data_IF_849354299376
#
_entry.id   IF_849354299376
#
_cell.length_a   1.000
_cell.length_b   1.000
_cell.length_c   1.000
_cell.angle_alpha   90.00
_cell.angle_beta   90.00
_cell.angle_gamma   90.00
#
_symmetry.space_group_name_H-M   'P 1'
#
loop_
_entity.id
_entity.type
_entity.pdbx_description
1 polymer ?
#
# COMPACT_ATOMS: atom_id res chain seq x y z
N UNK A 1 21.41 -37.38 -24.13
CA UNK A 1 20.27 -37.41 -23.96
C UNK A 1 19.26 -38.32 -24.48
N UNK A 2 18.56 -39.37 -23.38
CA UNK A 2 17.87 -40.42 -23.98
C UNK A 2 16.30 -40.38 -24.60
N UNK A 3 16.54 -41.00 -25.59
CA UNK A 3 15.08 -40.71 -26.56
C UNK A 3 13.94 -41.28 -25.82
N UNK A 4 13.68 -41.58 -25.11
CA UNK A 4 12.77 -41.87 -24.04
C UNK A 4 12.06 -40.55 -23.62
N UNK A 5 12.81 -39.73 -22.98
CA UNK A 5 12.42 -38.54 -22.56
C UNK A 5 11.25 -37.18 -23.36
N UNK A 6 11.39 -37.96 -24.75
CA UNK A 6 10.70 -37.18 -25.59
C UNK A 6 9.61 -38.05 -25.92
N UNK A 7 9.72 -39.16 -25.48
CA UNK A 7 7.88 -39.66 -26.09
C UNK A 7 7.06 -39.87 -24.62
N UNK A 8 7.52 -39.23 -23.44
CA UNK A 8 6.88 -38.86 -22.29
C UNK A 8 6.21 -37.75 -22.19
N UNK A 9 6.51 -36.85 -23.13
CA UNK A 9 6.22 -35.39 -22.75
C UNK A 9 6.19 -34.61 -21.72
N UNK A 10 6.84 -35.05 -20.63
CA UNK A 10 7.81 -34.74 -19.78
C UNK A 10 8.77 -32.94 -19.99
N UNK A 11 7.72 -31.61 -19.93
CA UNK A 11 8.24 -31.01 -19.94
C UNK A 11 9.28 -30.51 -19.18
N UNK A 12 10.56 -29.50 -19.39
CA UNK A 12 11.42 -29.21 -18.45
C UNK A 12 10.53 -27.99 -17.97
N UNK A 13 11.30 -28.21 -16.11
CA UNK A 13 10.47 -27.67 -15.46
C UNK A 13 11.71 -26.61 -15.13
N UNK A 14 11.13 -25.42 -15.04
CA UNK A 14 11.98 -23.65 -14.61
C UNK A 14 11.25 -23.39 -13.36
N UNK A 15 11.58 -23.64 -12.25
CA UNK A 15 10.63 -23.13 -11.09
C UNK A 15 11.23 -21.94 -10.60
N UNK A 16 10.75 -20.77 -11.14
CA UNK A 16 10.77 -19.05 -10.96
C UNK A 16 10.40 -19.33 -9.13
N UNK A 17 11.23 -18.68 -8.24
CA UNK A 17 10.79 -18.41 -6.90
C UNK A 17 10.76 -16.95 -6.79
N UNK A 18 10.70 -16.46 -5.43
CA UNK A 18 11.49 -15.32 -4.59
C UNK A 18 12.88 -14.93 -4.48
N UNK A 19 13.09 -16.81 -4.06
CA UNK A 19 14.97 -17.06 -4.19
C UNK A 19 15.87 -17.10 -5.48
N UNK A 20 15.34 -16.43 -6.19
CA UNK A 20 15.59 -17.11 -7.46
C UNK A 20 17.28 -16.25 -7.44
N UNK A 21 18.53 -16.77 -8.25
CA UNK A 21 19.77 -16.33 -8.01
C UNK A 21 19.69 -15.44 -8.74
N UNK A 22 18.83 -14.75 -10.04
CA UNK A 22 18.90 -14.06 -11.26
C UNK A 22 18.31 -12.46 -10.29
N UNK A 23 16.97 -12.97 -9.68
CA UNK A 23 16.52 -11.89 -9.00
C UNK A 23 17.15 -11.52 -7.49
N UNK A 24 17.75 -12.54 -7.37
CA UNK A 24 18.60 -11.95 -5.99
C UNK A 24 19.75 -11.04 -6.66
N UNK A 25 20.26 -11.21 -7.63
CA UNK A 25 21.58 -10.12 -8.20
C UNK A 25 20.68 -9.31 -8.49
N UNK A 26 19.70 -8.94 -9.45
CA UNK A 26 18.97 -7.93 -9.68
C UNK A 26 18.39 -7.14 -8.24
N UNK A 27 18.47 -7.31 -7.65
CA UNK A 27 17.90 -6.85 -5.83
C UNK A 27 19.51 -6.78 -5.41
N UNK A 28 21.00 -7.09 -5.53
CA UNK A 28 22.00 -6.71 -5.26
C UNK A 28 22.26 -7.35 -4.13
N UNK A 29 21.58 -9.13 -3.79
CA UNK A 29 22.14 -9.63 -2.52
C UNK A 29 23.38 -9.81 -2.35
N UNK A 30 24.11 -10.04 -3.48
CA UNK A 30 25.75 -10.46 -3.43
C UNK A 30 26.71 -9.51 -2.73
N UNK A 31 26.42 -8.31 -2.15
CA UNK A 31 27.12 -7.50 -1.35
C UNK A 31 27.10 -7.03 0.07
N UNK A 32 26.05 -6.99 0.88
CA UNK A 32 25.56 -6.63 2.33
C UNK A 32 25.57 -7.82 2.86
N UNK A 33 26.03 -7.94 4.25
CA UNK A 33 25.75 -8.58 5.58
C UNK A 33 24.37 -8.07 6.31
N UNK A 34 23.47 -8.67 5.67
CA UNK A 34 22.16 -8.54 6.24
C UNK A 34 21.03 -8.59 5.58
N UNK A 35 20.72 -10.04 5.21
CA UNK A 35 19.22 -10.78 5.39
C UNK A 35 18.18 -9.89 5.34
N UNK A 36 17.74 -9.04 4.96
CA UNK A 36 16.38 -7.92 5.13
C UNK A 36 15.18 -8.77 4.79
N UNK A 37 14.58 -10.17 6.04
CA UNK A 37 13.49 -10.19 6.11
C UNK A 37 12.45 -9.32 5.76
N UNK A 38 11.71 -9.31 4.72
CA UNK A 38 10.21 -8.57 4.09
C UNK A 38 9.44 -8.53 5.40
N UNK A 39 9.41 -10.17 6.24
CA UNK A 39 8.30 -10.07 7.74
C UNK A 39 9.14 -9.00 8.70
N UNK A 40 10.19 -8.52 8.74
CA UNK A 40 10.75 -7.56 10.05
C UNK A 40 10.99 -6.06 9.02
N UNK A 41 10.98 -6.32 7.72
CA UNK A 41 10.86 -5.08 7.11
C UNK A 41 9.62 -4.38 7.19
N UNK A 42 8.24 -4.87 7.23
CA UNK A 42 6.98 -4.61 6.91
C UNK A 42 6.30 -4.54 8.24
N UNK A 43 7.36 -4.93 9.33
CA UNK A 43 6.87 -4.93 10.92
C UNK A 43 7.43 -3.14 11.18
N UNK A 44 8.26 -2.55 10.57
CA UNK A 44 8.77 -1.11 11.03
C UNK A 44 7.32 -0.51 10.85
N UNK A 45 7.57 0.79 11.92
CA UNK A 45 5.66 1.30 12.01
C UNK A 45 5.19 2.19 10.88
N UNK A 46 6.28 3.21 9.96
CA UNK A 46 6.34 3.74 8.86
C UNK A 46 6.20 2.62 7.82
N UNK A 47 6.37 1.75 7.80
CA UNK A 47 6.14 0.66 6.68
C UNK A 47 4.98 0.10 6.58
N UNK A 48 4.34 -0.38 7.87
CA UNK A 48 3.19 -0.74 7.75
C UNK A 48 2.22 0.17 7.66
N UNK A 49 2.10 1.60 8.20
CA UNK A 49 1.16 2.68 7.71
C UNK A 49 1.83 3.25 6.40
N UNK A 50 2.34 3.38 6.01
CA UNK A 50 2.33 2.99 4.39
C UNK A 50 1.34 2.20 3.17
N UNK A 51 1.65 0.78 3.86
CA UNK A 51 1.19 -0.66 3.37
C UNK A 51 -0.36 -0.26 3.77
N UNK A 52 -1.00 -0.28 5.17
CA UNK A 52 -1.92 0.15 5.10
C UNK A 52 -3.10 1.36 4.89
N UNK A 53 -2.00 2.40 4.74
CA UNK A 53 -2.70 3.52 3.64
C UNK A 53 -2.78 3.02 2.36
N UNK A 54 -1.77 2.51 1.70
CA UNK A 54 -1.93 2.11 0.24
C UNK A 54 -3.16 1.10 0.19
N UNK A 55 -3.43 -0.35 0.96
CA UNK A 55 -4.26 -1.36 0.97
C UNK A 55 -5.68 -0.38 1.18
N UNK A 56 -6.14 -0.21 2.34
CA UNK A 56 -7.07 0.47 2.80
C UNK A 56 -7.44 1.15 2.10
N UNK A 57 -6.96 2.58 1.58
CA UNK A 57 -7.59 3.17 0.39
C UNK A 57 -8.38 2.60 -0.60
N UNK A 58 -7.58 2.00 -1.57
CA UNK A 58 -7.59 1.44 -2.58
C UNK A 58 -8.60 0.32 -2.76
N UNK A 59 -8.61 -0.69 -1.35
CA UNK A 59 -9.83 -1.49 -1.05
C UNK A 59 -11.30 -0.50 -0.46
N UNK A 60 -11.23 0.27 -0.14
CA UNK A 60 -12.25 1.25 -0.09
C UNK A 60 -13.09 1.80 -1.20
N UNK A 61 -11.88 1.91 -2.61
CA UNK A 61 -12.92 2.43 -3.61
C UNK A 61 -13.86 0.97 -4.60
N UNK A 62 -14.76 1.30 -4.68
CA UNK A 62 -15.48 0.49 -5.35
C UNK A 62 -15.23 0.57 -6.62
N UNK A 63 -14.76 -1.01 -7.33
CA UNK A 63 -14.56 -1.76 -8.31
C UNK A 63 -15.63 -2.23 -8.98
N UNK A 64 -15.83 -2.16 -10.24
CA UNK A 64 -17.33 -2.11 -10.80
C UNK A 64 -16.69 -3.12 -11.86
N UNK A 65 -17.79 -3.46 -12.29
CA UNK A 65 -17.66 -4.07 -13.89
C UNK A 65 -18.93 -3.34 -15.00
N UNK A 66 -18.02 -2.80 -15.88
CA UNK A 66 -18.38 -1.67 -17.06
C UNK A 66 -18.33 -2.20 -18.51
N UNK A 67 -19.96 -1.74 -18.26
CA UNK A 67 -20.39 -2.39 -20.42
C UNK A 67 -19.79 -1.20 -21.26
N UNK A 68 -19.34 -1.37 -22.23
CA UNK A 68 -19.22 -0.25 -23.10
C UNK A 68 -20.65 0.10 -23.87
N UNK A 69 -21.10 1.12 -23.68
CA UNK A 69 -22.37 1.69 -24.64
C UNK A 69 -22.09 2.06 -25.88
N UNK A 70 -22.85 1.49 -26.91
CA UNK A 70 -23.20 1.91 -28.28
C UNK A 70 -22.51 3.26 -28.74
N UNK A 71 -23.58 3.73 -27.50
CA UNK A 71 -23.07 5.56 -27.79
C UNK A 71 -21.79 6.06 -27.40
N UNK A 72 -20.65 5.32 -26.92
CA UNK A 72 -19.41 6.07 -26.65
C UNK A 72 -19.26 6.06 -25.06
N UNK A 73 -20.30 6.13 -23.95
CA UNK A 73 -20.49 5.89 -22.35
C UNK A 73 -20.43 4.43 -22.30
N UNK A 74 -20.08 4.70 -20.85
CA UNK A 74 -20.00 3.49 -19.90
C UNK A 74 -21.07 3.40 -19.40
N UNK A 75 -21.57 1.90 -18.72
CA UNK A 75 -22.92 1.76 -18.08
C UNK A 75 -22.43 0.72 -16.87
N UNK A 76 -22.50 0.75 -15.65
CA UNK A 76 -22.20 -0.26 -14.74
C UNK A 76 -23.17 -1.79 -15.09
N UNK A 77 -22.44 -2.79 -15.27
CA UNK A 77 -22.88 -4.14 -15.79
C UNK A 77 -23.44 -4.27 -14.38
N UNK A 78 -24.36 -4.34 -13.61
CA UNK A 78 -24.83 -4.92 -12.39
C UNK A 78 -25.19 -6.67 -12.61
N UNK A 79 -25.85 -6.48 -13.71
CA UNK A 79 -26.44 -7.90 -13.86
C UNK A 79 -25.22 -9.51 -14.04
N UNK A 80 -23.84 -8.55 -14.44
CA UNK A 80 -22.83 -9.16 -15.19
C UNK A 80 -22.43 -10.19 -13.53
N UNK A 81 -22.55 -11.32 -13.60
CA UNK A 81 -22.06 -12.60 -12.52
C UNK A 81 -20.72 -12.24 -11.90
N UNK A 82 -19.75 -11.56 -12.34
CA UNK A 82 -18.61 -10.95 -12.03
C UNK A 82 -18.50 -9.53 -11.01
N UNK A 83 -20.31 -9.12 -11.35
CA UNK A 83 -19.90 -7.44 -10.57
C UNK A 83 -20.21 -8.10 -9.50
N UNK A 84 -20.95 -8.95 -8.89
CA UNK A 84 -21.25 -9.47 -7.26
C UNK A 84 -20.19 -9.67 -6.60
N UNK A 85 -19.14 -10.42 -7.49
CA UNK A 85 -18.00 -10.91 -7.05
C UNK A 85 -17.19 -9.78 -6.54
N UNK A 86 -16.72 -8.84 -6.69
CA UNK A 86 -16.37 -7.51 -7.23
C UNK A 86 -16.25 -6.94 -6.46
N UNK A 87 -17.97 -6.38 -6.25
CA UNK A 87 -18.08 -5.16 -5.68
C UNK A 87 -18.61 -5.97 -4.56
N UNK A 88 -18.99 -7.07 -3.90
CA UNK A 88 -19.93 -7.25 -2.51
C UNK A 88 -18.90 -8.46 -1.66
N UNK A 89 -18.64 -9.50 -2.23
CA UNK A 89 -17.61 -10.15 -1.67
C UNK A 89 -16.69 -11.29 -2.83
N UNK A 90 -15.70 -11.91 -2.65
CA UNK A 90 -15.27 -12.28 -3.33
C UNK A 90 -15.27 -14.10 -2.98
N UNK A 91 -15.47 -14.37 -1.82
CA UNK A 91 -16.32 -15.77 -1.68
C UNK A 91 -17.14 -15.30 -0.60
N UNK A 92 -17.61 -16.93 0.17
CA UNK A 92 -18.34 -17.05 1.41
C UNK A 92 -17.76 -16.56 2.81
N UNK A 93 -16.97 -16.51 2.43
CA UNK A 93 -15.52 -16.08 3.65
C UNK A 93 -15.34 -14.49 3.98
N UNK A 94 -15.05 -14.07 2.95
CA UNK A 94 -14.54 -12.80 2.53
C UNK A 94 -15.36 -11.80 1.78
N UNK A 95 -15.02 -10.33 2.54
CA UNK A 95 -16.05 -9.32 1.59
C UNK A 95 -15.20 -9.15 0.50
N UNK A 96 -15.66 -8.11 -0.12
CA UNK A 96 -14.67 -7.66 -1.37
C UNK A 96 -13.54 -6.51 -0.62
N UNK A 97 -13.40 -6.21 0.18
CA UNK A 97 -13.12 -4.92 0.85
C UNK A 97 -11.40 -5.72 1.60
N UNK A 98 -11.99 -6.72 2.22
CA UNK A 98 -11.42 -7.86 2.98
C UNK A 98 -10.36 -8.32 1.81
N UNK A 99 -10.44 -9.05 1.25
CA UNK A 99 -9.64 -9.81 0.41
C UNK A 99 -9.08 -8.67 -0.93
N UNK A 100 -9.80 -7.54 -1.42
CA UNK A 100 -8.85 -6.42 -1.66
C UNK A 100 -7.59 -5.80 -1.13
N UNK A 101 -7.58 -5.57 0.25
CA UNK A 101 -7.02 -5.15 0.97
C UNK A 101 -5.84 -6.09 1.60
N UNK A 102 -6.00 -7.29 1.16
CA UNK A 102 -5.01 -8.30 1.71
C UNK A 102 -4.60 -8.69 0.37
N UNK A 103 -5.21 -8.53 -0.46
CA UNK A 103 -4.15 -8.75 -1.84
C UNK A 103 -3.28 -7.19 -2.14
N UNK A 104 -3.45 -6.45 -1.68
CA UNK A 104 -2.72 -5.13 -2.28
C UNK A 104 -1.23 -4.86 -0.83
N UNK A 105 -1.44 -5.68 0.10
CA UNK A 105 -1.00 -5.59 1.06
C UNK A 105 0.26 -6.61 0.85
N UNK A 106 -0.35 -7.83 0.31
CA UNK A 106 0.27 -8.77 -0.26
C UNK A 106 1.66 -8.39 -1.20
N UNK A 107 0.82 -7.27 -2.19
CA UNK A 107 1.29 -7.03 -3.44
C UNK A 107 2.68 -6.34 -3.08
N UNK A 108 2.62 -5.18 -1.84
CA UNK A 108 3.39 -4.29 -1.05
C UNK A 108 4.35 -4.63 -0.64
N UNK A 109 4.51 -5.82 -0.08
CA UNK A 109 5.42 -6.80 0.87
C UNK A 109 5.98 -7.91 0.23
N UNK A 110 5.48 -8.74 -0.50
CA UNK A 110 6.14 -9.83 -1.26
C UNK A 110 6.23 -9.53 -2.92
N UNK A 111 5.99 -8.25 -3.59
CA UNK A 111 6.01 -8.22 -4.89
C UNK A 111 4.68 -8.77 -5.77
N UNK A 112 4.33 -9.45 -5.17
CA UNK A 112 3.20 -10.55 -5.79
C UNK A 112 1.96 -10.96 -4.64
N UNK A 113 0.87 -11.14 -5.42
CA UNK A 113 -0.33 -11.89 -4.30
C UNK A 113 -0.78 -12.62 -6.05
N UNK A 114 -1.78 -13.04 -5.39
CA UNK A 114 -2.48 -14.88 -5.45
C UNK A 114 -3.85 -14.40 -5.23
N UNK A 115 -4.55 -14.92 -6.26
CA UNK A 115 -5.69 -15.65 -6.20
C UNK A 115 -6.54 -16.78 -6.87
N UNK A 116 -6.91 -17.47 -6.13
CA UNK A 116 -7.14 -18.95 -7.11
C UNK A 116 -9.07 -18.17 -7.91
N UNK A 117 -9.25 -19.00 -8.61
CA UNK A 117 -10.06 -18.08 -9.44
C UNK A 117 -11.13 -19.65 -9.70
N UNK A 118 -12.42 -19.17 -9.42
CA UNK A 118 -13.14 -20.52 -9.25
C UNK A 118 -14.29 -20.19 -10.32
N UNK A 119 -14.41 -21.05 -11.25
CA UNK A 119 -15.74 -21.13 -12.00
C UNK A 119 -16.28 -21.72 -12.09
N UNK A 120 -18.03 -22.11 -12.84
CA UNK A 120 -18.95 -22.74 -12.82
C UNK A 120 -18.67 -23.72 -14.39
N UNK A 121 -19.36 -24.93 -14.59
CA UNK A 121 -19.55 -25.37 -15.23
C UNK A 121 -19.88 -24.72 -16.87
N UNK A 122 -19.82 -23.41 -17.19
CA UNK A 122 -20.23 -22.92 -17.63
C UNK A 122 -18.81 -21.58 -18.15
N UNK A 123 -18.21 -21.96 -17.27
CA UNK A 123 -16.93 -21.15 -17.23
C UNK A 123 -16.89 -19.69 -16.64
N UNK A 124 -18.16 -19.48 -16.01
CA UNK A 124 -18.32 -17.98 -15.65
C UNK A 124 -17.61 -18.35 -14.16
N UNK A 125 -16.74 -17.05 -13.59
CA UNK A 125 -16.49 -16.81 -12.15
C UNK A 125 -17.60 -16.32 -11.03
N UNK A 126 -17.35 -17.37 -10.07
CA UNK A 126 -18.70 -17.88 -9.04
C UNK A 126 -17.93 -16.85 -7.94
N UNK A 127 -16.60 -17.30 -7.56
CA UNK A 127 -15.74 -17.12 -6.55
C UNK A 127 -14.06 -16.73 -6.93
N UNK A 128 -13.26 -15.73 -5.82
CA UNK A 128 -11.93 -14.83 -5.73
C UNK A 128 -11.55 -16.04 -4.28
N UNK A 129 -10.68 -16.55 -4.65
CA UNK A 129 -9.76 -17.18 -3.17
C UNK A 129 -8.24 -16.98 -3.05
N UNK A 130 -8.23 -15.75 -2.35
CA UNK A 130 -6.90 -15.09 -2.10
C UNK A 130 -6.11 -16.54 -1.56
N UNK A 131 -4.63 -16.10 -2.37
CA UNK A 131 -3.63 -17.23 -1.75
C UNK A 131 -2.22 -16.10 -0.70
N UNK A 132 -2.00 -17.23 0.19
CA UNK A 132 -0.49 -16.40 1.04
C UNK A 132 0.32 -16.74 -0.22
N UNK A 133 1.63 -15.38 -0.58
CA UNK A 133 2.51 -15.81 -1.49
C UNK A 133 3.31 -16.88 -1.09
N UNK A 134 3.68 -17.09 0.26
CA UNK A 134 4.57 -17.99 0.49
C UNK A 134 4.54 -19.10 0.22
N UNK A 135 3.23 -19.66 -0.19
CA UNK A 135 2.58 -21.14 -0.26
C UNK A 135 2.43 -21.53 -2.12
N UNK A 136 2.51 -20.12 -2.46
CA UNK A 136 2.47 -20.57 -4.18
C UNK A 136 4.11 -20.47 -5.10
N UNK A 137 4.05 -21.32 -5.64
CA UNK A 137 5.76 -21.46 -6.44
C UNK A 137 4.87 -21.54 -7.92
N UNK A 138 5.77 -20.91 -8.70
CA UNK A 138 5.64 -20.44 -10.18
C UNK A 138 6.53 -20.90 -10.96
N UNK A 139 5.37 -21.81 -12.03
CA UNK A 139 7.03 -22.68 -12.44
C UNK A 139 6.32 -22.16 -14.22
N UNK A 140 7.77 -21.91 -14.72
CA UNK A 140 7.04 -21.62 -16.27
C UNK A 140 7.63 -22.68 -17.03
N UNK A 141 6.76 -23.47 -17.82
CA UNK A 141 6.74 -24.66 -18.75
C UNK A 141 7.13 -24.41 -20.34
N UNK A 142 8.25 -25.42 -20.69
CA UNK A 142 8.44 -24.86 -22.07
C UNK A 142 7.87 -24.10 -23.61
N UNK A 143 6.68 -24.60 -23.04
CA UNK A 143 5.52 -23.62 -23.87
C UNK A 143 5.25 -22.45 -24.07
N UNK A 144 5.91 -22.09 -22.70
CA UNK A 144 6.18 -20.37 -22.02
C UNK A 144 5.30 -19.89 -21.44
N UNK A 145 4.03 -21.17 -21.06
CA UNK A 145 2.84 -20.90 -20.02
C UNK A 145 3.03 -20.81 -18.43
N UNK A 146 2.48 -20.47 -17.48
CA UNK A 146 2.83 -20.43 -16.02
C UNK A 146 1.93 -21.50 -15.96
N UNK A 147 2.37 -22.34 -14.81
CA UNK A 147 1.97 -22.90 -13.84
C UNK A 147 2.29 -22.80 -12.30
N UNK A 148 1.33 -22.55 -11.21
CA UNK A 148 0.92 -22.61 -10.15
C UNK A 148 1.57 -23.82 -9.15
N UNK A 149 2.34 -24.16 -8.52
CA UNK A 149 2.15 -24.83 -7.76
C UNK A 149 1.50 -24.37 -5.98
N UNK A 150 0.51 -24.28 -5.69
CA UNK A 150 0.42 -24.62 -4.41
C UNK A 150 0.38 -25.24 -3.24
N UNK A 151 1.02 -24.85 -2.22
CA UNK A 151 1.56 -26.12 -1.08
C UNK A 151 0.32 -25.88 0.19
N UNK A 152 -0.74 -26.76 0.32
CA UNK A 152 -1.67 -26.97 1.45
C UNK A 152 -0.88 -26.88 2.62
N UNK A 153 -1.29 -26.45 3.79
CA UNK A 153 -0.61 -26.39 5.13
C UNK A 153 -0.57 -28.10 5.45
N UNK A 154 -1.28 -29.11 4.78
CA UNK A 154 -0.87 -30.15 5.41
C UNK A 154 0.35 -31.06 4.27
N UNK A 155 0.92 -30.08 3.35
CA UNK A 155 2.44 -30.27 3.12
C UNK A 155 2.07 -31.17 1.61
N UNK A 156 0.47 -30.90 1.35
CA UNK A 156 0.30 -31.66 -0.11
C UNK A 156 0.35 -30.43 -1.07
N UNK A 157 1.05 -30.66 -2.23
CA UNK A 157 0.80 -29.58 -3.32
C UNK A 157 -0.52 -29.71 -4.34
N UNK A 158 -1.22 -28.49 -5.24
CA UNK A 158 -2.12 -28.49 -5.98
C UNK A 158 -1.48 -27.86 -6.95
N UNK A 159 -1.83 -28.41 -8.30
CA UNK A 159 -1.34 -27.82 -9.22
C UNK A 159 -2.30 -27.31 -9.73
N UNK A 160 -2.10 -25.80 -10.14
CA UNK A 160 -3.41 -24.66 -10.80
C UNK A 160 -2.20 -24.41 -12.38
N UNK A 161 -3.49 -23.80 -13.16
CA UNK A 161 -3.10 -23.38 -14.86
C UNK A 161 -3.35 -21.84 -14.37
N UNK A 162 -2.48 -21.23 -15.44
CA UNK A 162 -2.54 -19.90 -15.44
C UNK A 162 -3.56 -19.48 -15.67
N UNK A 163 -4.90 -19.75 -16.19
CA UNK A 163 -6.11 -19.43 -16.08
C UNK A 163 -7.00 -19.54 -15.31
N UNK A 164 -6.27 -20.23 -13.98
CA UNK A 164 -7.04 -20.43 -13.03
C UNK A 164 -6.66 -19.76 -11.59
N UNK A 165 -5.35 -19.02 -12.06
CA UNK A 165 -4.85 -18.41 -10.85
C UNK A 165 -4.78 -16.41 -11.58
N UNK A 166 -5.41 -15.59 -10.81
CA UNK A 166 -5.32 -14.44 -10.73
C UNK A 166 -3.75 -13.92 -10.12
N UNK A 167 -2.71 -13.44 -11.09
CA UNK A 167 -1.66 -13.17 -10.61
C UNK A 167 -1.12 -11.77 -10.71
N UNK A 168 -0.87 -11.11 -9.53
CA UNK A 168 -0.95 -9.64 -9.42
C UNK A 168 0.38 -9.47 -9.19
N UNK A 169 1.04 -8.71 -10.03
CA UNK A 169 2.69 -8.17 -9.71
C UNK A 169 2.62 -6.78 -9.45
N UNK A 170 3.83 -6.48 -8.57
CA UNK A 170 3.97 -4.41 -8.05
C UNK A 170 5.09 -4.35 -9.29
N UNK A 171 6.07 -4.78 -9.33
CA UNK A 171 7.10 -4.31 -10.62
C UNK A 171 7.43 -5.76 -10.86
N UNK A 172 7.67 -5.83 -12.55
CA UNK A 172 8.18 -6.75 -13.24
C UNK A 172 9.57 -7.21 -12.42
N UNK A 173 10.13 -8.13 -11.92
CA UNK A 173 11.56 -8.22 -12.47
C UNK A 173 12.27 -9.04 -13.39
N UNK A 174 13.54 -9.14 -13.53
CA UNK A 174 14.31 -9.28 -14.58
C UNK A 174 13.76 -10.64 -15.64
N UNK A 175 13.30 -11.59 -14.80
CA UNK A 175 12.86 -13.31 -15.45
C UNK A 175 11.39 -12.49 -15.88
N UNK A 176 10.56 -11.03 -16.11
CA UNK A 176 9.53 -10.96 -16.52
C UNK A 176 8.33 -11.90 -16.23
N UNK A 177 8.34 -12.72 -14.73
CA UNK A 177 7.34 -13.33 -14.20
C UNK A 177 7.07 -13.04 -12.86
N UNK A 178 8.10 -12.65 -12.30
CA UNK A 178 7.57 -12.69 -10.90
C UNK A 178 7.48 -10.89 -10.80
N UNK A 179 7.01 -10.48 -9.63
CA UNK A 179 7.07 -9.19 -8.97
C UNK A 179 8.09 -9.33 -7.76
N UNK A 180 8.61 -7.70 -7.86
CA UNK A 180 9.73 -7.41 -6.90
C UNK A 180 8.73 -6.01 -5.61
N UNK A 181 8.85 -6.57 -5.00
CA UNK A 181 8.05 -5.55 -3.81
C UNK A 181 9.02 -4.58 -3.89
N UNK A 182 8.44 -3.19 -3.11
CA UNK A 182 9.41 -1.75 -2.83
C UNK A 182 10.10 -2.08 -1.62
N UNK A 183 9.80 -3.23 -0.76
CA UNK A 183 10.66 -3.56 0.34
C UNK A 183 12.23 -4.17 -0.41
N UNK A 184 12.12 -5.06 -1.47
CA UNK A 184 12.66 -5.69 -2.28
C UNK A 184 13.73 -4.88 -3.18
N UNK A 185 13.02 -3.41 -3.88
CA UNK A 185 13.69 -2.87 -4.24
C UNK A 185 14.65 -1.30 -3.73
N UNK A 186 14.71 -1.38 -2.40
CA UNK A 186 15.34 -0.33 -1.41
C UNK A 186 15.82 -0.84 0.00
N UNK A 187 15.92 -2.19 -0.30
CA UNK A 187 16.68 -3.06 0.58
C UNK A 187 17.91 -2.43 1.60
N UNK A 188 18.41 -1.43 1.35
CA UNK A 188 19.46 -1.09 2.10
C UNK A 188 19.00 0.22 2.83
N UNK A 189 17.65 0.95 2.29
CA UNK A 189 17.37 1.56 3.30
C UNK A 189 16.64 0.93 4.24
N UNK A 190 15.89 -0.47 4.20
CA UNK A 190 14.97 -0.84 5.12
C UNK A 190 16.11 -1.81 6.50
N UNK A 191 17.12 -1.88 5.75
CA UNK A 191 18.62 -1.99 6.49
C UNK A 191 19.07 -1.54 7.24
N UNK A 192 19.12 -0.17 6.88
CA UNK A 192 19.51 1.09 7.86
C UNK A 192 18.97 0.90 9.03
N UNK A 193 17.20 1.09 8.33
CA UNK A 193 15.99 1.38 9.52
C UNK A 193 16.02 0.48 10.39
N UNK A 194 15.97 -0.74 10.17
CA UNK A 194 15.75 -2.11 10.92
C UNK A 194 17.14 -1.49 12.25
N UNK A 195 18.56 -1.43 12.01
CA UNK A 195 20.03 -1.64 12.56
C UNK A 195 19.37 -0.14 13.57
N UNK A 196 18.95 1.13 12.96
CA UNK A 196 18.44 2.39 13.92
C UNK A 196 17.62 1.97 15.05
N UNK A 197 16.50 1.19 14.59
CA UNK A 197 15.34 0.37 15.34
C UNK A 197 16.26 -0.49 16.41
N UNK A 198 16.82 -1.53 16.12
CA UNK A 198 17.68 -2.78 17.17
C UNK A 198 18.57 -1.67 17.68
N UNK A 199 19.17 -0.35 17.28
CA UNK A 199 19.90 0.74 18.17
C UNK A 199 19.25 1.10 19.23
N UNK A 200 18.43 1.86 19.22
CA UNK A 200 17.38 2.18 19.71
C UNK A 200 16.24 1.46 21.01
N UNK A 201 15.88 0.03 20.59
CA UNK A 201 15.71 -0.69 21.53
C UNK A 201 16.73 -1.01 22.95
N UNK A 202 17.62 -1.23 21.96
CA UNK A 202 19.29 -1.61 22.80
C UNK A 202 19.75 -0.61 23.81
N UNK A 203 19.40 0.83 23.39
CA UNK A 203 19.92 1.63 24.06
C UNK A 203 18.25 1.93 25.33
N UNK A 204 17.06 1.80 24.83
CA UNK A 204 15.77 1.79 25.90
C UNK A 204 16.08 0.34 26.97
N UNK A 205 16.48 -0.95 26.39
CA UNK A 205 16.20 -1.84 26.97
C UNK A 205 17.39 -1.59 28.54
N UNK A 206 18.90 -1.04 27.64
CA UNK A 206 19.71 -0.93 28.80
C UNK A 206 19.46 0.37 29.89
N UNK A 207 18.54 1.06 29.92
CA UNK A 207 17.20 1.37 30.79
C UNK A 207 18.63 2.30 32.42
N UNK A 208 19.25 2.47 32.28
CA UNK A 208 20.64 3.28 32.60
C UNK A 208 21.20 3.90 31.89
N UNK A 209 20.47 5.08 31.71
CA UNK A 209 21.20 6.42 31.10
C UNK A 209 21.29 7.54 33.06
N UNK A 210 22.58 7.69 33.06
CA UNK A 210 22.38 8.42 34.45
C UNK A 210 21.67 9.61 34.30
N UNK A 211 21.16 10.13 34.53
CA UNK A 211 20.15 11.74 34.47
C UNK A 211 21.56 12.85 34.25
N UNK A 212 22.04 12.20 36.09
CA UNK A 212 23.61 13.15 36.18
C UNK A 212 24.65 12.23 36.59
N UNK A 213 25.60 12.81 37.20
CA UNK A 213 26.41 12.60 37.58
C UNK A 213 26.94 13.41 39.24
N UNK A 214 27.16 12.68 40.10
CA UNK A 214 27.65 12.86 41.28
C UNK A 214 29.51 12.92 41.36
N UNK A 215 29.99 14.42 41.37
CA UNK A 215 31.24 14.93 41.58
C UNK A 215 31.65 14.97 42.97
N UNK A 216 32.19 14.33 43.41
CA UNK A 216 32.48 14.22 44.70
C UNK A 216 33.94 14.96 44.58
N UNK A 217 34.18 16.35 45.51
CA UNK A 217 35.14 17.33 45.47
C UNK A 217 37.07 16.39 45.72
N UNK A 218 36.60 15.44 46.65
CA UNK A 218 37.88 14.36 47.27
C UNK A 218 37.27 13.19 46.78
N UNK A 219 38.45 11.99 46.46
CA UNK A 219 38.03 10.76 46.33
C UNK A 219 37.41 9.62 47.85
N UNK A 220 36.08 9.53 47.46
CA UNK A 220 35.73 8.59 48.52
C UNK A 220 36.09 7.19 48.70
N UNK A 221 36.10 6.68 49.97
CA UNK A 221 36.68 5.48 49.98
C UNK A 221 35.39 4.26 49.60
N UNK A 222 35.93 3.10 49.90
CA UNK A 222 34.81 2.45 49.33
C UNK A 222 33.44 2.35 50.05
N UNK A 223 33.72 1.85 51.07
CA UNK A 223 32.63 1.99 52.29
C UNK A 223 31.31 2.85 51.87
N UNK A 224 32.51 4.45 52.10
CA UNK A 224 31.22 5.27 51.52
C UNK A 224 30.35 5.54 50.35
N UNK A 225 31.44 4.74 49.66
CA UNK A 225 30.61 5.10 48.12
C UNK A 225 29.46 3.68 47.83
N UNK A 226 29.04 2.88 48.92
CA UNK A 226 28.34 1.32 48.90
C UNK A 226 27.28 2.69 49.62
N UNK A 227 27.65 3.03 50.57
CA UNK A 227 26.40 3.49 51.32
C UNK A 227 25.86 4.56 50.88
N UNK A 228 26.00 5.26 50.17
CA UNK A 228 25.62 6.40 48.91
C UNK A 228 24.87 5.97 47.55
N UNK A 229 25.59 4.68 47.17
CA UNK A 229 24.87 4.15 46.29
C UNK A 229 23.69 3.45 46.56
N UNK A 230 23.46 2.85 47.75
CA UNK A 230 22.17 2.20 48.90
C UNK A 230 21.23 2.84 49.00
N UNK A 231 21.45 4.28 49.92
CA UNK A 231 21.04 5.40 49.71
C UNK A 231 20.54 5.69 48.77
N UNK A 232 20.81 5.97 47.47
CA UNK A 232 20.25 6.41 46.00
C UNK A 232 19.17 5.28 45.70
N UNK A 233 19.78 4.07 45.52
CA UNK A 233 19.24 2.37 45.67
C UNK A 233 17.48 3.00 45.75
N UNK A 234 17.70 2.68 47.76
CA UNK A 234 16.72 2.91 48.16
C UNK A 234 15.41 4.39 48.27
N UNK A 235 16.10 5.23 47.52
CA UNK A 235 15.08 6.59 47.29
C UNK A 235 14.59 6.51 45.43
N UNK A 236 15.70 5.67 45.32
CA UNK A 236 15.05 5.67 43.50
C UNK A 236 13.77 4.19 43.29
N UNK A 237 14.11 3.47 44.34
CA UNK A 237 13.03 1.90 44.29
C UNK A 237 11.68 2.82 45.32
N UNK A 238 11.90 3.41 46.19
CA UNK A 238 10.71 3.91 46.51
C UNK A 238 9.85 4.88 46.46
N UNK A 239 8.74 4.46 46.29
CA UNK A 239 7.36 5.61 46.05
C UNK A 239 8.00 7.10 45.61
N UNK A 240 7.17 7.18 44.24
CA UNK A 240 7.10 8.37 43.64
C UNK A 240 6.98 9.23 43.94
N UNK A 241 5.95 10.00 45.47
CA UNK A 241 5.55 10.77 45.58
C UNK A 241 6.38 11.68 46.32
N UNK A 242 7.79 11.55 46.62
CA UNK A 242 8.64 12.73 47.14
C UNK A 242 9.46 13.33 46.37
N UNK A 243 9.24 14.44 46.26
CA UNK A 243 9.49 15.68 45.54
C UNK A 243 11.34 15.35 45.22
N UNK A 244 11.43 15.51 43.87
CA UNK A 244 12.90 15.35 43.48
C UNK A 244 13.93 16.07 44.01
N UNK A 245 13.84 16.94 44.86
CA UNK A 245 14.98 17.21 45.40
C UNK A 245 15.78 16.48 46.21
N UNK A 246 17.05 16.47 45.31
CA UNK A 246 18.34 15.46 46.62
C UNK A 246 19.31 16.56 47.15
N UNK A 247 19.24 16.39 48.19
CA UNK A 247 20.27 17.38 49.24
C UNK A 247 21.33 16.61 49.37
N UNK A 248 22.36 17.56 48.62
CA UNK A 248 23.57 16.92 48.78
C UNK A 248 24.40 17.51 49.72
N UNK A 249 25.14 16.87 50.91
CA UNK A 249 26.22 17.54 51.83
C UNK A 249 27.76 17.62 51.49
N UNK A 250 28.72 18.01 51.45
CA UNK A 250 29.72 17.97 51.62
C UNK A 250 30.48 18.09 50.29
N UNK A 251 29.80 19.34 49.64
CA UNK A 251 30.54 20.29 48.40
C UNK A 251 30.20 18.90 47.01
N UNK A 252 29.28 18.55 47.37
CA UNK A 252 29.14 17.12 45.88
C UNK A 252 28.42 17.68 44.84
N UNK A 253 28.61 17.87 44.22
CA UNK A 253 28.21 18.18 42.50
C UNK A 253 27.32 17.86 41.67
N UNK A 254 26.20 18.12 41.07
CA UNK A 254 25.60 17.38 40.63
C UNK A 254 25.81 18.24 39.09
N UNK A 255 26.15 17.28 37.77
CA UNK A 255 26.35 17.25 36.99
C UNK A 255 25.11 16.49 35.92
N UNK A 256 24.24 16.96 35.59
CA UNK A 256 23.18 17.04 34.85
C UNK A 256 24.32 16.50 33.20
N UNK A 257 23.91 15.34 32.92
CA UNK A 257 24.05 14.83 31.28
C UNK A 257 22.51 15.25 30.63
N UNK A 258 22.84 16.47 30.21
CA UNK A 258 22.25 16.77 28.81
C UNK A 258 22.40 16.07 27.85
N UNK A 259 21.22 15.90 26.85
CA UNK A 259 21.32 15.24 25.71
C UNK A 259 22.46 15.53 25.26
N UNK A 260 23.18 14.71 24.96
CA UNK A 260 24.85 14.54 23.86
C UNK A 260 24.08 15.11 22.42
N UNK A 261 24.91 15.90 21.80
CA UNK A 261 24.76 15.69 19.94
C UNK A 261 24.24 14.62 19.30
N UNK A 262 24.94 13.44 19.65
CA UNK A 262 24.85 12.65 19.28
C UNK A 262 23.57 11.96 19.05
N UNK A 263 23.02 12.03 20.26
CA UNK A 263 21.41 11.67 20.61
C UNK A 263 21.06 12.27 19.42
N UNK A 264 20.82 14.18 19.67
CA UNK A 264 20.15 14.64 18.63
C UNK A 264 20.34 14.11 17.24
N UNK A 265 21.74 14.16 16.70
CA UNK A 265 21.64 14.00 15.22
C UNK A 265 21.17 12.24 15.28
N UNK A 266 21.07 11.58 15.96
CA UNK A 266 20.57 9.81 15.96
C UNK A 266 19.07 10.09 15.97
N UNK A 267 18.63 10.86 16.55
CA UNK A 267 16.99 11.27 15.98
C UNK A 267 16.90 12.16 15.09
N UNK A 268 17.20 12.89 14.68
CA UNK A 268 17.62 13.35 13.26
C UNK A 268 17.75 12.26 12.06
N UNK A 269 18.79 11.21 12.25
CA UNK A 269 18.74 10.31 11.29
C UNK A 269 17.49 9.36 11.06
N UNK A 270 16.81 9.10 12.42
CA UNK A 270 15.78 8.96 12.28
C UNK A 270 14.61 9.03 11.29
N UNK A 271 14.47 10.05 11.83
CA UNK A 271 13.12 11.00 10.90
C UNK A 271 13.66 10.49 9.64
N UNK A 272 14.88 10.93 9.11
CA UNK A 272 15.08 10.78 7.27
C UNK A 272 15.06 9.11 7.20
N UNK A 273 15.14 8.22 8.01
CA UNK A 273 15.23 7.13 8.15
C UNK A 273 13.82 6.48 7.47
N UNK A 274 12.59 7.53 8.66
CA UNK A 274 11.66 7.22 8.33
C UNK A 274 10.85 8.47 7.07
N UNK A 275 11.13 9.27 6.80
CA UNK A 275 10.73 9.33 5.42
C UNK A 275 11.34 8.90 3.92
N UNK A 276 12.22 8.24 4.04
CA UNK A 276 12.83 7.39 3.01
C UNK A 276 12.17 5.77 3.09
N UNK A 277 12.10 5.33 4.31
CA UNK A 277 11.32 4.10 4.00
C UNK A 277 9.41 4.75 3.81
N UNK A 278 9.07 5.45 3.79
CA UNK A 278 7.60 6.39 3.13
C UNK A 278 7.73 6.55 1.88
N UNK A 279 8.89 7.43 1.13
CA UNK A 279 9.43 7.97 -0.24
C UNK A 279 9.83 6.21 -0.89
N UNK A 280 9.82 4.91 -0.79
CA UNK A 280 9.77 3.78 -1.10
C UNK A 280 8.19 2.70 -1.64
N UNK A 281 7.36 3.38 -1.12
CA UNK A 281 6.38 3.01 -1.39
C UNK A 281 5.51 4.63 -2.08
N UNK A 282 6.46 5.74 -2.30
CA UNK A 282 5.63 7.17 -2.61
C UNK A 282 4.85 7.19 -2.16
N UNK A 283 4.46 7.30 -1.06
CA UNK A 283 2.76 8.20 0.03
C UNK A 283 3.59 9.10 0.37
N UNK A 284 3.53 10.37 0.34
CA UNK A 284 3.41 11.51 1.27
C UNK A 284 3.78 10.79 2.30
N UNK A 285 4.61 12.09 3.35
CA UNK A 285 5.26 11.62 4.77
C UNK A 285 4.09 12.31 5.79
N UNK A 286 3.48 13.17 5.16
CA UNK A 286 2.21 13.59 6.11
C UNK A 286 1.05 12.12 6.32
N UNK A 287 0.78 11.85 5.25
CA UNK A 287 -0.51 10.81 4.93
C UNK A 287 -0.24 9.79 6.49
N UNK A 288 1.70 9.39 6.31
CA UNK A 288 1.56 8.47 7.56
C UNK A 288 2.27 9.27 9.36
N UNK A 289 1.67 10.44 8.69
CA UNK A 289 1.79 10.96 10.20
C UNK A 289 3.31 11.84 10.15
N UNK A 290 4.29 11.51 9.83
CA UNK A 290 5.10 12.82 9.41
C UNK A 290 5.04 14.45 9.30
N UNK A 291 4.95 14.56 9.91
CA UNK A 291 4.01 15.98 9.96
C UNK A 291 5.27 17.70 10.27
N UNK A 292 6.32 16.73 10.34
CA UNK A 292 7.46 18.07 10.88
C UNK A 292 7.54 19.32 9.95
N UNK A 293 7.38 19.46 9.10
CA UNK A 293 6.93 20.96 8.03
C UNK A 293 5.99 20.87 7.25
N UNK A 294 4.56 20.41 7.77
CA UNK A 294 3.14 20.75 7.15
C UNK A 294 2.58 21.64 7.42
N UNK A 295 2.49 22.52 6.38
CA UNK A 295 1.16 23.37 6.37
C UNK A 295 -0.39 23.23 6.06
N UNK A 296 -1.08 23.42 6.50
CA UNK A 296 -2.38 23.12 6.18
C UNK A 296 -2.34 23.24 4.94
N UNK A 297 -2.06 24.17 4.09
CA UNK A 297 -2.47 24.19 3.21
C UNK A 297 -1.35 23.31 1.85
N UNK A 298 -0.57 22.33 2.57
CA UNK A 298 0.26 20.94 1.83
C UNK A 298 -0.97 20.01 2.02
N UNK A 299 -1.53 19.70 2.94
CA UNK A 299 -2.26 18.72 3.34
C UNK A 299 -2.97 18.25 1.91
N UNK A 300 -3.54 18.96 1.28
CA UNK A 300 -4.86 18.89 0.53
C UNK A 300 -3.82 18.58 -0.94
N UNK A 301 -2.99 19.19 -0.97
CA UNK A 301 -2.38 19.20 -2.19
C UNK A 301 -1.49 17.58 -1.98
N UNK A 302 -1.13 17.50 -0.74
CA UNK A 302 -0.20 15.79 -0.48
C UNK A 302 -1.15 14.57 -0.76
N UNK A 303 -2.66 14.86 -0.25
CA UNK A 303 -4.13 13.84 -0.44
C UNK A 303 -3.94 13.52 -1.78
N UNK A 304 -4.21 14.70 -2.22
CA UNK A 304 -3.86 14.60 -4.12
C UNK A 304 -3.06 14.12 -4.67
N UNK A 305 -1.74 14.91 -4.20
CA UNK A 305 -0.12 13.51 -4.49
C UNK A 305 -0.43 12.19 -4.54
N UNK A 306 -1.39 11.92 -3.15
CA UNK A 306 -1.13 10.04 -2.72
C UNK A 306 -2.09 9.68 -3.93
N UNK A 307 -3.51 10.15 -4.22
CA UNK A 307 -4.62 9.63 -5.53
C UNK A 307 -3.55 9.43 -6.65
N UNK A 308 -3.35 10.60 -7.13
CA UNK A 308 -3.08 10.93 -8.54
C UNK A 308 -1.20 9.53 -8.65
N UNK A 309 -0.48 9.46 -7.69
CA UNK A 309 1.14 9.22 -8.05
C UNK A 309 0.94 8.24 -7.20
N UNK A 310 0.33 7.78 -6.29
CA UNK A 310 0.53 6.39 -6.00
C UNK A 310 -0.55 5.05 -6.00
N UNK A 311 -1.87 5.75 -5.74
CA UNK A 311 -3.23 4.97 -5.46
C UNK A 311 -3.52 4.30 -7.21
N UNK A 312 -3.48 5.73 -7.94
CA UNK A 312 -4.47 5.77 -9.47
C UNK A 312 -3.33 4.79 -10.32
N UNK A 313 -2.56 4.89 -10.49
CA UNK A 313 -1.03 3.53 -10.96
C UNK A 313 -0.97 2.19 -10.19
N UNK A 314 -1.50 2.65 -8.94
CA UNK A 314 -1.46 1.05 -8.51
C UNK A 314 -3.11 0.61 -9.18
N UNK A 315 -4.33 0.97 -8.59
CA UNK A 315 -5.54 0.60 -9.29
C UNK A 315 -5.18 -0.02 -10.97
N UNK A 316 -4.74 0.99 -11.50
CA UNK A 316 -4.67 0.44 -12.77
C UNK A 316 -3.89 -0.89 -13.64
N UNK A 317 -2.64 -0.73 -12.64
CA UNK A 317 -2.27 -2.08 -12.79
C UNK A 317 -2.85 -3.34 -12.38
N UNK A 318 -4.12 -3.51 -11.39
CA UNK A 318 -5.02 -4.33 -11.01
C UNK A 318 -5.76 -4.56 -11.55
N UNK A 319 -6.58 -3.38 -12.07
CA UNK A 319 -7.49 -3.46 -13.25
C UNK A 319 -6.49 -4.22 -14.62
N UNK A 320 -5.73 -4.22 -14.87
CA UNK A 320 -5.07 -4.49 -16.25
C UNK A 320 -5.31 -6.04 -16.03
N UNK A 321 -4.68 -6.56 -14.39
CA UNK A 321 -4.48 -8.17 -14.26
C UNK A 321 -5.98 -8.58 -14.40
N UNK A 322 -6.55 -7.74 -13.43
CA UNK A 322 -8.03 -8.73 -13.69
C UNK A 322 -9.07 -8.57 -14.53
N UNK A 323 -8.75 -7.80 -15.65
CA UNK A 323 -8.98 -7.88 -17.13
C UNK A 323 -8.74 -8.95 -18.03
N UNK A 324 -7.63 -9.04 -17.70
CA UNK A 324 -6.65 -10.02 -18.29
C UNK A 324 -7.24 -11.54 -18.38
N UNK A 325 -7.39 -11.75 -16.53
CA UNK A 325 -7.61 -13.25 -16.01
C UNK A 325 -9.03 -13.42 -15.79
N UNK A 326 -9.92 -12.44 -15.85
CA UNK A 326 -11.20 -12.53 -15.21
C UNK A 326 -12.01 -12.39 -16.57
N UNK A 327 -11.61 -11.90 -17.43
CA UNK A 327 -12.94 -11.35 -18.69
C UNK A 327 -12.04 -12.48 -19.73
N UNK A 328 -12.71 -13.07 -20.23
CA UNK A 328 -12.83 -13.70 -21.89
C UNK A 328 -12.00 -12.79 -22.75
N UNK A 329 -11.78 -13.26 -24.33
CA UNK A 329 -11.31 -12.44 -24.79
C UNK A 329 -12.33 -11.50 -25.55
N UNK A 330 -13.80 -12.36 -25.65
CA UNK A 330 -14.51 -11.67 -26.48
C UNK A 330 -15.50 -10.66 -25.38
N UNK A 331 -15.31 -10.95 -23.75
CA UNK A 331 -15.80 -10.34 -22.92
C UNK A 331 -15.30 -8.82 -22.78
N UNK A 332 -13.93 -8.94 -22.71
CA UNK A 332 -12.97 -7.66 -22.90
C UNK A 332 -13.38 -6.86 -23.83
N UNK A 333 -14.06 -6.91 -25.27
CA UNK A 333 -15.05 -6.40 -25.77
C UNK A 333 -15.47 -5.21 -25.63
N UNK A 334 -16.34 -6.28 -24.78
CA UNK A 334 -17.94 -5.41 -24.34
C UNK A 334 -17.85 -5.00 -22.74
N UNK A 335 -17.09 -5.66 -22.06
CA UNK A 335 -17.01 -5.00 -20.70
C UNK A 335 -15.55 -4.93 -20.29
N UNK A 336 -15.52 -3.78 -19.19
CA UNK A 336 -13.92 -3.79 -18.28
C UNK A 336 -14.19 -3.83 -17.13
N UNK A 337 -13.14 -4.19 -16.25
CA UNK A 337 -13.31 -3.86 -14.70
C UNK A 337 -12.32 -2.46 -14.27
N UNK A 338 -12.96 -1.53 -13.86
CA UNK A 338 -12.11 -0.50 -13.37
C UNK A 338 -12.89 -0.14 -11.94
N UNK A 339 -11.90 0.89 -11.11
CA UNK A 339 -12.38 1.26 -9.68
C UNK A 339 -12.22 2.84 -10.16
N UNK A 340 -13.37 3.21 -9.54
CA UNK A 340 -14.05 4.96 -9.12
C UNK A 340 -13.36 5.49 -8.22
N UNK A 341 -12.44 5.87 -8.79
CA UNK A 341 -11.50 6.90 -8.00
C UNK A 341 -12.26 8.24 -7.93
N UNK A 342 -13.09 8.67 -8.55
CA UNK A 342 -13.89 9.87 -9.11
C UNK A 342 -13.95 9.92 -6.98
N UNK A 343 -14.38 9.13 -6.32
CA UNK A 343 -14.39 9.10 -4.73
C UNK A 343 -13.52 9.45 -4.34
N UNK A 344 -12.71 9.57 -4.68
CA UNK A 344 -10.98 9.68 -3.53
C UNK A 344 -10.81 11.12 -3.63
N UNK A 345 -11.31 11.92 -5.31
CA UNK A 345 -10.32 13.47 -5.74
C UNK A 345 -11.78 14.30 -5.23
N UNK A 346 -13.00 13.50 -4.86
CA UNK A 346 -14.22 14.53 -4.18
C UNK A 346 -14.21 14.99 -2.89
N UNK A 347 -12.64 14.70 -2.61
CA UNK A 347 -12.20 15.91 -1.18
C UNK A 347 -12.67 17.01 -1.11
N UNK A 348 -13.03 18.06 -1.97
CA UNK A 348 -13.51 19.58 -1.86
C UNK A 348 -14.46 19.45 -2.13
N UNK A 349 -15.72 19.59 -1.57
CA UNK A 349 -17.05 19.41 -1.60
C UNK A 349 -17.78 20.89 -2.34
N UNK A 350 -16.97 21.85 -1.42
CA UNK A 350 -17.13 22.85 -2.46
C UNK A 350 -16.91 23.09 -4.13
N UNK A 351 -15.64 22.78 -4.29
CA UNK A 351 -14.99 22.52 -5.55
C UNK A 351 -15.60 21.58 -6.16
N UNK A 352 -16.65 20.26 -5.83
CA UNK A 352 -17.56 19.26 -6.13
C UNK A 352 -18.23 20.42 -6.97
N UNK A 353 -19.24 20.96 -6.24
CA UNK A 353 -20.50 21.56 -6.45
C UNK A 353 -19.88 22.49 -7.55
N UNK A 354 -18.84 23.01 -7.42
CA UNK A 354 -18.60 24.56 -8.21
C UNK A 354 -18.03 23.59 -10.12
N UNK A 355 -17.56 22.83 -9.83
CA UNK A 355 -17.54 21.80 -11.10
C UNK A 355 -19.02 21.30 -12.02
N UNK A 356 -20.06 20.96 -10.58
CA UNK A 356 -21.39 20.49 -11.42
C UNK A 356 -21.95 22.05 -11.71
N UNK A 357 -21.73 23.23 -11.08
CA UNK A 357 -22.66 24.58 -11.35
C UNK A 357 -21.75 24.71 -13.20
N UNK A 358 -21.02 24.48 -13.31
CA UNK A 358 -20.02 24.88 -14.72
C UNK A 358 -20.71 24.05 -15.64
N UNK A 359 -20.56 22.67 -15.31
CA UNK A 359 -21.01 21.31 -15.99
C UNK A 359 -22.39 21.64 -16.21
N UNK A 360 -23.09 22.41 -15.29
CA UNK A 360 -24.73 22.72 -15.41
C UNK A 360 -25.08 24.22 -16.21
N UNK A 361 -23.90 24.87 -16.17
CA UNK A 361 -24.24 26.29 -16.90
C UNK A 361 -23.54 25.82 -18.18
N UNK A 362 -22.99 25.23 -18.88
CA UNK A 362 -22.33 24.76 -20.15
C UNK A 362 -23.17 23.91 -20.90
N UNK A 363 -24.68 22.93 -20.31
CA UNK A 363 -25.42 21.92 -21.02
C UNK A 363 -24.62 21.06 -20.84
N UNK A 364 -23.41 20.42 -20.49
CA UNK A 364 -22.86 19.17 -20.34
C UNK A 364 -23.39 18.08 -19.53
N UNK A 365 -23.93 18.81 -18.24
CA UNK A 365 -24.49 17.82 -17.12
C UNK A 365 -25.93 18.17 -16.73
N UNK A 366 -26.74 16.85 -16.77
CA UNK A 366 -28.22 17.24 -16.87
C UNK A 366 -28.42 17.31 -14.52
N UNK A 367 -29.47 17.52 -14.35
CA UNK A 367 -29.99 17.63 -12.95
C UNK A 367 -29.77 16.11 -12.40
N UNK A 368 -29.72 14.96 -13.17
CA UNK A 368 -30.48 13.66 -12.67
C UNK A 368 -28.66 13.05 -12.81
N UNK A 369 -28.12 13.29 -14.27
CA UNK A 369 -26.90 12.59 -13.76
C UNK A 369 -25.80 13.27 -12.43
N UNK A 370 -25.75 14.75 -11.32
CA UNK A 370 -25.69 15.36 -10.99
C UNK A 370 -26.11 14.27 -9.56
N UNK A 371 -27.50 13.71 -9.42
CA UNK A 371 -28.22 13.48 -8.40
C UNK A 371 -27.39 12.13 -8.26
N UNK A 372 -27.37 11.24 -9.19
CA UNK A 372 -26.91 9.84 -9.51
C UNK A 372 -25.60 9.89 -8.77
N UNK A 373 -24.95 11.00 -9.39
CA UNK A 373 -23.34 11.05 -8.38
C UNK A 373 -23.28 11.16 -7.25
N UNK A 374 -24.41 11.61 -6.76
CA UNK A 374 -24.52 11.91 -4.87
C UNK A 374 -25.51 10.84 -4.39
N UNK A 375 -25.77 9.84 -5.14
CA UNK A 375 -26.74 8.81 -4.72
C UNK A 375 -28.30 9.30 -3.96
N UNK A 376 -28.58 10.40 -4.80
CA UNK A 376 -29.27 11.42 -4.68
C UNK A 376 -31.14 10.85 -5.68
N UNK A 377 -32.29 10.54 -5.24
CA UNK A 377 -33.68 10.19 -6.79
C UNK A 377 -33.36 11.06 -7.34
N UNK A 378 -33.52 10.44 -8.41
CA UNK A 378 -33.71 11.66 -9.58
C UNK A 378 -35.27 12.02 -9.58
N UNK A 379 -35.01 12.98 -9.94
CA UNK A 379 -36.37 13.87 -10.27
C UNK A 379 -37.14 13.69 -11.85
N UNK A 380 -38.48 14.35 -12.01
CA UNK A 380 -39.03 14.43 -12.96
C UNK A 380 -38.40 15.37 -13.90
N UNK A 381 -38.14 15.13 -15.27
CA UNK A 381 -38.03 16.29 -15.78
C UNK A 381 -36.33 17.04 -16.00
N UNK A 382 -34.95 15.76 -15.21
CA UNK A 382 -34.05 16.36 -14.60
C UNK A 382 -33.26 15.98 -15.47
N UNK A 383 -33.39 15.07 -16.48
CA UNK A 383 -32.42 14.90 -17.73
C UNK A 383 -32.31 15.43 -18.82
N UNK A 384 -33.05 16.69 -18.86
CA UNK A 384 -33.00 18.19 -19.82
C UNK A 384 -31.12 18.50 -19.48
N UNK A 385 -30.88 18.81 -20.44
CA UNK A 385 -29.63 19.53 -20.84
C UNK A 385 -30.00 21.27 -20.96
N UNK A 386 -29.48 22.17 -19.71
CA UNK A 386 -29.43 23.94 -20.40
C UNK A 386 -28.58 23.53 -21.97
N UNK A 387 -28.84 24.51 -22.34
CA UNK A 387 -28.59 25.36 -23.89
C UNK A 387 -28.25 26.71 -23.15
N UNK A 388 -26.99 27.39 -23.00
CA UNK A 388 -27.00 29.00 -22.67
C UNK A 388 -27.72 29.54 -23.95
N UNK A 389 -28.39 30.38 -23.41
CA UNK A 389 -29.13 31.56 -24.51
C UNK A 389 -28.24 32.36 -25.18
N UNK A 390 -26.93 32.51 -24.98
CA UNK A 390 -26.48 33.76 -24.90
C UNK A 390 -24.90 33.42 -26.16
N UNK A 391 -24.98 32.14 -26.47
CA UNK A 391 -24.50 31.41 -27.14
C UNK A 391 -25.52 31.14 -28.96
N UNK A 392 -24.80 31.31 -29.78
CA UNK A 392 -25.17 30.65 -31.26
C UNK A 392 -24.18 29.96 -31.77
N UNK A 393 -24.91 28.92 -32.85
CA UNK A 393 -23.94 28.02 -33.14
C UNK A 393 -23.00 28.72 -34.22
N UNK A 394 -21.76 27.95 -34.41
CA UNK A 394 -20.33 28.85 -35.29
C UNK A 394 -20.62 29.01 -36.90
N UNK A 395 -22.06 28.77 -37.39
CA UNK A 395 -22.46 28.48 -38.87
C UNK A 395 -23.11 29.60 -38.76
N UNK A 396 -24.03 30.40 -37.53
CA UNK A 396 -24.68 31.30 -37.48
C UNK A 396 -24.06 32.91 -37.40
N UNK A 397 -23.44 33.38 -38.11
CA UNK A 397 -22.64 34.33 -38.27
C UNK A 397 -24.14 35.38 -38.74
N UNK A 398 -24.62 35.88 -37.80
CA UNK A 398 -25.13 37.21 -37.95
C UNK A 398 -26.06 37.64 -39.08
N UNK A 399 -26.88 37.11 -39.67
CA UNK A 399 -27.84 37.90 -40.40
C UNK A 399 -28.58 39.17 -39.78
N UNK A 400 -27.77 40.20 -39.72
CA UNK A 400 -27.64 41.94 -39.17
C UNK A 400 -29.12 41.97 -40.22
N UNK A 401 -30.08 42.04 -40.23
CA UNK A 401 -31.09 42.68 -41.27
C UNK A 401 -31.42 44.13 -40.34
N UNK A 402 -30.79 44.81 -41.34
CA UNK A 402 -30.94 46.37 -41.15
C UNK A 402 -32.33 46.48 -41.41
N UNK A 403 -33.03 46.95 -40.89
CA UNK A 403 -34.70 48.09 -40.86
C UNK A 403 -34.75 48.71 -40.21
#
# INVERSE_FOLDING_TARGET
>A
MSFLSRILGRERRETVTTSDPSLAEFIGQRSTPGFVDTNRASGLSVAQACISAISQNLATIPLNVYANSDNGGRDRATDHPLYRVLHDSFNDQLTAFEAREYLIASLLTSGNAYTRIEHNGRGQVMGLHPLHPGMVAVEKLESGRLRYRVADPKGRSKIYLQEEILHLRYRLGPDGIMGVSPIQLSRETYAMALTQQEQATKQAAKAFRPEGALVFPQSIGGEKKTDVLDKLRTRVEGDASTSGILVLDGGVDWKSLSLSSKDAEFLESRKLSNMDVARTFGVPPTVVGITDNATYSNVDGESRALVVRCLAPMARRIEQAMNAALLTAEGRKRHFIEHDLAGLLRGDLKARYEAYRIGREWGWLSPNEIRNWENLREIENGDEYLSPLNMTHLGERGGGENE
#
